data_IF_117828799075
#
_entry.id   IF_117828799075
#
_cell.length_a   1.000
_cell.length_b   1.000
_cell.length_c   1.000
_cell.angle_alpha   90.00
_cell.angle_beta   90.00
_cell.angle_gamma   90.00
#
_symmetry.space_group_name_H-M   'P 1'
#
loop_
_entity.id
_entity.type
_entity.pdbx_description
1 polymer ?
#
# COMPACT_ATOMS: atom_id res chain seq x y z
N UNK A 1 19.04 24.86 -4.56
CA UNK A 1 18.68 23.57 -3.84
C UNK A 1 18.99 22.45 -4.41
N UNK A 2 20.07 21.53 -4.20
CA UNK A 2 20.38 20.19 -4.88
C UNK A 2 20.00 19.23 -3.76
N UNK A 3 18.73 19.17 -3.60
CA UNK A 3 18.38 17.69 -2.72
C UNK A 3 19.43 16.33 -3.26
N UNK A 4 20.52 16.43 -2.16
CA UNK A 4 21.55 15.05 -2.07
C UNK A 4 20.71 13.72 -1.37
N UNK A 5 20.03 13.55 -2.12
CA UNK A 5 19.38 11.71 -2.39
C UNK A 5 20.01 11.24 -3.43
N UNK A 6 20.89 10.15 -2.58
CA UNK A 6 21.49 9.67 -3.34
C UNK A 6 20.60 8.08 -4.17
N UNK A 7 20.03 8.22 -3.95
CA UNK A 7 18.54 7.25 -4.67
C UNK A 7 18.40 8.17 -6.16
N UNK A 8 18.42 9.38 -6.18
CA UNK A 8 18.21 10.28 -7.32
C UNK A 8 19.04 9.76 -8.23
N UNK A 9 18.88 9.96 -9.77
CA UNK A 9 19.92 10.46 -10.91
C UNK A 9 19.32 10.84 -12.21
N UNK A 10 19.74 11.38 -12.63
CA UNK A 10 19.29 12.14 -13.98
C UNK A 10 20.62 11.32 -15.38
N UNK A 11 19.93 11.01 -16.31
CA UNK A 11 20.40 10.69 -17.34
C UNK A 11 19.80 11.09 -18.81
N UNK A 12 20.99 10.96 -19.43
CA UNK A 12 20.68 11.62 -21.12
C UNK A 12 21.01 10.67 -21.81
N UNK A 13 20.42 10.04 -22.67
CA UNK A 13 20.76 8.96 -23.08
C UNK A 13 20.84 9.43 -25.19
N UNK A 14 20.93 10.47 -25.40
CA UNK A 14 21.32 10.53 -26.75
C UNK A 14 20.23 10.85 -27.81
N UNK A 15 18.52 10.37 -27.45
CA UNK A 15 17.78 10.13 -28.26
C UNK A 15 17.06 11.22 -27.58
N UNK A 16 17.48 12.42 -27.57
CA UNK A 16 16.56 13.75 -26.55
C UNK A 16 15.72 12.77 -25.20
N UNK A 17 15.81 11.86 -25.01
CA UNK A 17 15.04 11.60 -23.78
C UNK A 17 16.23 12.00 -22.51
N UNK A 18 15.28 12.74 -21.92
CA UNK A 18 16.06 12.81 -20.10
C UNK A 18 14.92 11.73 -19.20
N UNK A 19 16.15 11.27 -18.58
CA UNK A 19 15.63 10.00 -17.69
C UNK A 19 15.88 9.91 -15.97
N UNK A 20 15.03 10.61 -15.18
CA UNK A 20 14.89 10.70 -14.32
C UNK A 20 14.94 9.01 -13.34
N UNK A 21 15.96 9.00 -12.24
CA UNK A 21 15.67 7.36 -11.93
C UNK A 21 15.40 7.63 -10.54
N UNK A 22 14.77 6.62 -9.94
CA UNK A 22 14.78 6.40 -8.16
C UNK A 22 15.47 5.32 -7.98
N UNK A 23 16.02 4.76 -7.11
CA UNK A 23 16.29 3.93 -6.80
C UNK A 23 15.83 3.32 -5.59
N UNK A 24 15.25 2.10 -4.94
CA UNK A 24 14.91 1.86 -3.87
C UNK A 24 13.63 2.67 -3.48
N UNK A 25 12.86 2.70 -4.04
CA UNK A 25 11.26 3.57 -4.14
C UNK A 25 11.15 3.45 -2.57
N UNK A 26 10.75 4.23 -2.46
CA UNK A 26 9.94 4.49 -0.43
C UNK A 26 8.97 5.08 -0.89
N UNK A 27 7.91 4.60 0.60
CA UNK A 27 5.97 5.23 0.34
C UNK A 27 6.30 7.13 0.32
N UNK A 28 7.34 7.76 0.45
CA UNK A 28 7.21 9.30 0.53
C UNK A 28 8.01 9.41 -0.95
N UNK A 29 8.33 8.41 -1.71
CA UNK A 29 8.37 9.16 -3.12
C UNK A 29 7.31 9.16 -3.88
N UNK A 30 6.20 8.58 -3.64
CA UNK A 30 4.68 8.86 -3.98
C UNK A 30 4.65 10.65 -3.90
N UNK A 31 4.04 10.77 -5.46
CA UNK A 31 4.10 12.52 -6.05
C UNK A 31 3.62 12.73 -7.55
N UNK A 32 3.89 13.79 -7.25
CA UNK A 32 3.92 14.35 -8.82
C UNK A 32 4.85 14.69 -9.16
N UNK A 33 5.37 14.47 -10.42
CA UNK A 33 6.89 14.90 -11.24
C UNK A 33 6.63 15.89 -12.23
N UNK A 34 7.79 16.64 -12.34
CA UNK A 34 7.29 17.52 -13.19
C UNK A 34 8.88 17.42 -14.25
N UNK A 35 8.36 17.25 -15.43
CA UNK A 35 9.60 17.61 -16.53
C UNK A 35 9.67 19.13 -17.21
N UNK A 36 10.29 20.04 -16.98
CA UNK A 36 10.36 21.54 -17.15
C UNK A 36 11.29 21.75 -18.39
N UNK A 37 11.42 22.42 -19.45
CA UNK A 37 12.39 22.52 -20.46
C UNK A 37 12.15 24.86 -20.01
N UNK A 38 13.27 25.24 -20.42
CA UNK A 38 14.03 26.41 -20.04
C UNK A 38 13.08 27.07 -21.50
N UNK A 39 12.15 26.97 -22.68
CA UNK A 39 11.29 28.36 -23.21
C UNK A 39 10.65 29.14 -22.55
N UNK A 40 10.31 30.15 -23.79
CA UNK A 40 9.29 31.06 -23.45
C UNK A 40 8.47 31.16 -24.51
N UNK A 41 6.84 31.37 -23.74
CA UNK A 41 6.36 30.63 -22.55
C UNK A 41 7.04 29.12 -21.99
N UNK A 42 7.46 28.99 -20.60
CA UNK A 42 8.18 27.77 -20.41
C UNK A 42 6.82 26.72 -20.38
N UNK A 43 7.51 25.68 -21.15
CA UNK A 43 7.19 23.90 -21.50
C UNK A 43 7.45 23.42 -20.32
N UNK A 44 6.07 22.40 -19.82
CA UNK A 44 6.80 21.46 -18.66
C UNK A 44 5.56 19.94 -18.98
N UNK A 45 5.73 19.16 -18.56
CA UNK A 45 4.93 17.82 -18.87
C UNK A 45 4.76 17.20 -17.07
N UNK A 46 4.10 16.68 -16.78
CA UNK A 46 3.71 15.99 -15.17
C UNK A 46 3.44 14.87 -15.48
N UNK A 47 3.57 14.02 -14.50
CA UNK A 47 3.32 12.28 -13.80
C UNK A 47 3.00 12.16 -13.25
N UNK A 48 1.80 11.26 -12.71
CA UNK A 48 1.47 10.80 -10.70
C UNK A 48 2.48 9.75 -10.68
N UNK A 49 3.24 9.34 -9.52
CA UNK A 49 3.56 8.40 -9.12
C UNK A 49 2.90 8.11 -7.72
N UNK A 50 2.34 6.95 -7.63
CA UNK A 50 1.87 5.96 -6.98
C UNK A 50 2.61 4.84 -6.34
N UNK A 51 3.10 5.03 -4.71
CA UNK A 51 4.19 3.51 -4.69
C UNK A 51 3.13 2.47 -4.04
N UNK A 52 3.12 1.39 -4.12
CA UNK A 52 2.49 0.74 -3.57
C UNK A 52 3.55 -0.37 -2.66
N UNK A 53 2.73 -0.88 -1.42
CA UNK A 53 3.47 -1.29 -0.45
C UNK A 53 2.38 -3.30 -0.39
N UNK A 54 3.58 -4.14 -0.90
CA UNK A 54 2.54 -5.43 -0.21
C UNK A 54 1.77 -5.76 0.63
N UNK A 55 1.24 -6.06 0.76
CA UNK A 55 0.88 -6.40 2.08
C UNK A 55 1.70 -7.52 2.70
N UNK A 56 1.27 -7.82 3.86
CA UNK A 56 1.75 -8.16 5.58
C UNK A 56 0.96 -8.71 6.36
N UNK A 57 0.88 -9.73 7.04
CA UNK A 57 0.13 -10.11 8.09
C UNK A 57 1.24 -9.91 9.31
N UNK A 58 0.85 -8.61 9.78
CA UNK A 58 1.41 -8.54 11.22
C UNK A 58 1.10 -9.49 12.55
N UNK A 59 2.26 -9.65 13.36
CA UNK A 59 2.37 -10.39 14.55
C UNK A 59 1.02 -9.74 15.28
N UNK A 60 0.20 -10.67 15.90
CA UNK A 60 -0.71 -10.19 17.04
C UNK A 60 -0.40 -10.98 18.55
N UNK A 61 -0.03 -10.13 19.08
CA UNK A 61 0.97 -10.70 20.42
C UNK A 61 -0.47 -11.43 21.43
N UNK A 62 -1.47 -10.93 20.81
CA UNK A 62 -3.31 -10.84 21.63
C UNK A 62 -4.05 -12.31 21.15
N UNK A 63 -3.50 -13.21 20.29
CA UNK A 63 -4.39 -14.25 20.33
C UNK A 63 -4.48 -14.95 21.56
N UNK A 64 -5.03 -15.27 22.01
CA UNK A 64 -4.97 -16.09 23.33
C UNK A 64 -4.91 -17.56 22.82
N UNK A 65 -4.24 -18.64 24.01
CA UNK A 65 -4.31 -19.18 24.22
C UNK A 65 -5.34 -19.82 24.05
N UNK A 66 -5.59 -20.44 22.50
CA UNK A 66 -6.87 -21.34 21.77
C UNK A 66 -7.91 -22.37 22.91
N UNK A 67 -7.54 -22.48 23.99
CA UNK A 67 -8.52 -23.22 24.84
C UNK A 67 -9.81 -22.24 25.24
N UNK A 68 -10.86 -22.47 24.95
CA UNK A 68 -12.05 -21.87 25.52
C UNK A 68 -12.90 -23.06 25.73
N UNK A 69 -13.81 -22.60 26.96
CA UNK A 69 -14.81 -23.83 27.00
C UNK A 69 -16.21 -23.41 26.41
N UNK A 70 -16.89 -24.68 26.10
CA UNK A 70 -18.05 -25.37 25.46
C UNK A 70 -18.56 -23.86 26.37
N UNK A 71 -19.70 -23.13 25.16
CA UNK A 71 -20.09 -21.82 25.64
C UNK A 71 -19.56 -20.50 26.09
N UNK A 72 -18.08 -20.79 26.16
CA UNK A 72 -17.79 -19.44 26.00
C UNK A 72 -17.37 -18.70 24.68
N UNK A 73 -17.25 -17.44 24.46
CA UNK A 73 -16.78 -16.24 23.35
C UNK A 73 -15.43 -16.40 23.16
N UNK A 74 -15.55 -16.20 21.81
CA UNK A 74 -13.52 -15.90 21.20
C UNK A 74 -13.85 -14.85 20.19
N UNK A 75 -13.04 -14.35 20.12
CA UNK A 75 -12.44 -13.31 18.87
C UNK A 75 -11.13 -13.61 18.79
N UNK A 76 -11.47 -13.90 16.97
CA UNK A 76 -10.20 -14.29 16.48
C UNK A 76 -9.48 -13.13 15.62
N UNK A 77 -8.36 -12.32 15.74
CA UNK A 77 -8.12 -11.35 15.14
C UNK A 77 -6.84 -11.42 13.94
N UNK A 78 -6.53 -10.47 12.91
CA UNK A 78 -5.81 -10.63 12.18
C UNK A 78 -5.31 -9.37 11.37
N UNK A 79 -4.52 -8.75 11.65
CA UNK A 79 -4.44 -7.57 11.39
C UNK A 79 -3.19 -7.82 10.28
N UNK A 80 -3.42 -7.06 9.04
CA UNK A 80 -2.54 -6.97 7.96
C UNK A 80 -2.23 -5.35 7.06
N UNK A 81 -1.36 -5.44 6.83
CA UNK A 81 -0.70 -3.67 6.49
C UNK A 81 -0.56 -4.26 4.97
N UNK A 82 -0.68 -2.65 4.30
CA UNK A 82 -0.58 -2.86 2.77
C UNK A 82 -0.85 -1.64 2.21
N UNK A 83 -0.49 -1.21 0.71
CA UNK A 83 -0.99 -0.23 0.06
C UNK A 83 -1.18 -0.63 -1.36
N UNK A 84 -2.28 -0.58 -1.90
CA UNK A 84 -3.58 -0.11 -1.25
C UNK A 84 -3.92 -1.06 -0.14
N UNK A 85 -4.53 -0.91 0.98
CA UNK A 85 -5.11 -1.41 2.24
C UNK A 85 -5.38 -3.13 1.32
N UNK A 86 -5.44 -4.16 2.78
CA UNK A 86 -5.80 -5.62 1.85
C UNK A 86 -6.97 -5.49 2.40
N UNK A 87 -7.33 -6.53 1.60
CA UNK A 87 -8.91 -7.11 1.92
C UNK A 87 -8.54 -8.76 2.73
N UNK A 88 -9.16 -8.54 4.23
CA UNK A 88 -9.05 -9.56 4.84
C UNK A 88 -10.53 -10.43 4.79
N UNK A 89 -9.88 -11.91 4.54
CA UNK A 89 -10.61 -13.25 4.28
C UNK A 89 -10.54 -13.84 5.46
N UNK A 90 -11.61 -14.64 6.19
CA UNK A 90 -11.34 -15.74 7.23
C UNK A 90 -11.89 -17.06 6.61
N UNK A 91 -11.42 -18.02 6.75
CA UNK A 91 -11.91 -19.52 6.39
C UNK A 91 -11.20 -20.61 7.01
N UNK A 92 -11.84 -21.71 7.57
CA UNK A 92 -11.61 -22.74 8.41
C UNK A 92 -10.56 -23.73 7.36
N UNK A 93 -9.80 -23.87 7.91
CA UNK A 93 -8.59 -24.75 7.20
C UNK A 93 -9.22 -26.16 6.97
N UNK A 94 -10.46 -26.89 7.37
CA UNK A 94 -11.22 -28.13 7.24
C UNK A 94 -11.85 -28.13 5.94
N UNK A 95 -11.73 -26.56 5.86
CA UNK A 95 -12.96 -26.50 4.61
C UNK A 95 -14.68 -26.22 4.52
N UNK A 96 -14.98 -26.26 6.36
CA UNK A 96 -15.86 -26.25 6.67
C UNK A 96 -16.64 -24.62 6.91
N UNK A 97 -17.62 -24.72 6.46
CA UNK A 97 -18.79 -23.18 6.24
C UNK A 97 -18.34 -22.46 7.32
N UNK A 98 -17.71 -20.76 7.33
CA UNK A 98 -18.12 -19.82 8.57
C UNK A 98 -19.16 -19.50 8.53
N UNK A 99 -20.41 -19.64 9.13
CA UNK A 99 -22.13 -18.99 9.15
C UNK A 99 -21.90 -17.62 9.83
N UNK A 100 -21.59 -16.82 9.28
CA UNK A 100 -21.25 -15.07 9.61
C UNK A 100 -23.30 -14.91 9.55
N UNK A 101 -23.64 -14.78 10.90
CA UNK A 101 -24.78 -13.73 11.02
C UNK A 101 -24.76 -12.40 10.25
N UNK A 102 -25.93 -12.27 9.31
CA UNK A 102 -25.89 -11.16 8.98
C UNK A 102 -26.39 -9.85 9.98
N UNK A 103 -25.37 -9.16 10.42
CA UNK A 103 -26.11 -7.71 10.89
C UNK A 103 -26.86 -6.98 9.59
N UNK A 104 -27.93 -6.82 9.95
CA UNK A 104 -28.73 -6.45 8.95
C UNK A 104 -28.74 -4.94 8.91
N UNK A 105 -27.49 -4.34 8.62
CA UNK A 105 -27.32 -2.71 8.43
C UNK A 105 -25.55 -2.18 8.08
N UNK A 106 -24.92 -2.27 7.15
CA UNK A 106 -23.86 -1.33 6.96
C UNK A 106 -24.50 -0.61 5.58
N UNK A 107 -25.35 0.61 6.19
CA UNK A 107 -25.33 2.03 4.88
C UNK A 107 -23.53 2.02 4.46
N UNK A 108 -23.63 2.83 3.68
CA UNK A 108 -22.46 3.04 2.70
C UNK A 108 -22.07 4.56 3.61
N UNK A 109 -21.03 4.96 3.62
CA UNK A 109 -20.31 5.91 2.98
C UNK A 109 -19.06 6.18 3.37
N UNK A 110 -17.52 6.80 3.15
CA UNK A 110 -17.85 7.24 1.72
C UNK A 110 -16.31 7.08 1.68
#
# INVERSE_FOLDING_TARGET
MVTQNPRLSVTYNGHNAWKLYILNVQKNDSGTYMCQINTDPMRSQMGQLEVQISPDILPDNEVPESMIKEGGNITLRCKATGVPEPTVTWRREDGNNIILRSDGNREKQG
#
